data_IF_703757914890
#
_entry.id   IF_703757914890
#
_cell.length_a   1.000
_cell.length_b   1.000
_cell.length_c   1.000
_cell.angle_alpha   90.00
_cell.angle_beta   90.00
_cell.angle_gamma   90.00
#
_symmetry.space_group_name_H-M   'P 1'
#
loop_
_entity.id
_entity.type
_entity.pdbx_description
1 polymer ?
#
# COMPACT_ATOMS: atom_id res chain seq x y z
N UNK A 1 19.73 -8.89 13.88
CA UNK A 1 18.86 -7.51 13.27
C UNK A 1 18.15 -7.18 13.91
N UNK A 2 18.31 -5.64 14.41
CA UNK A 2 17.35 -4.88 15.18
C UNK A 2 16.63 -3.67 14.54
N UNK A 3 14.93 -3.45 14.50
CA UNK A 3 14.79 -2.79 13.94
C UNK A 3 13.11 -1.85 14.97
N UNK A 4 13.06 -0.57 14.78
CA UNK A 4 11.96 -0.06 15.62
C UNK A 4 11.41 0.93 14.78
N UNK A 5 9.89 1.12 14.88
CA UNK A 5 9.22 2.38 14.32
C UNK A 5 9.06 3.05 14.81
N UNK A 6 9.70 5.19 13.91
CA UNK A 6 9.92 5.30 14.81
C UNK A 6 8.64 6.62 14.12
N UNK A 7 8.16 6.45 13.15
CA UNK A 7 6.70 7.83 13.08
C UNK A 7 6.12 6.58 11.74
N UNK A 8 4.79 6.95 11.65
CA UNK A 8 3.80 6.54 10.76
C UNK A 8 2.83 8.12 9.83
N UNK A 9 2.80 7.93 9.15
CA UNK A 9 1.75 9.14 8.43
C UNK A 9 1.47 8.37 6.86
N UNK A 10 0.42 9.27 6.57
CA UNK A 10 -0.39 8.98 5.20
C UNK A 10 0.44 10.14 4.58
N UNK A 11 0.67 9.23 3.54
CA UNK A 11 1.31 10.35 1.94
C UNK A 11 0.40 10.82 1.39
N UNK A 12 -0.71 10.19 0.88
CA UNK A 12 -1.90 10.15 0.15
C UNK A 12 -3.35 9.90 0.70
N UNK A 13 -4.50 9.88 0.34
CA UNK A 13 -5.45 9.89 1.30
C UNK A 13 -6.30 10.69 0.22
N UNK A 14 -6.88 9.99 -1.20
CA UNK A 14 -7.53 10.22 -1.74
C UNK A 14 -9.13 9.83 -1.92
N UNK A 15 -10.11 10.19 -2.70
CA UNK A 15 -11.21 9.39 -2.61
C UNK A 15 -12.28 10.50 -3.60
N UNK A 16 -13.19 9.78 -4.13
CA UNK A 16 -14.14 11.08 -5.34
C UNK A 16 -14.50 9.50 -5.71
N UNK A 17 -16.02 10.22 -5.66
CA UNK A 17 -17.07 9.55 -6.46
C UNK A 17 -17.32 9.65 -8.41
N UNK A 18 -17.26 8.45 -8.62
CA UNK A 18 -17.73 8.26 -10.18
C UNK A 18 -19.01 8.19 -10.25
N UNK A 19 -19.66 9.53 -11.14
CA UNK A 19 -21.54 9.59 -11.53
C UNK A 19 -20.99 8.82 -12.73
N UNK A 20 -21.45 7.38 -12.60
CA UNK A 20 -21.47 6.41 -13.72
C UNK A 20 -22.81 5.55 -13.08
N UNK A 21 -23.34 4.79 -14.56
CA UNK A 21 -24.63 4.57 -14.17
C UNK A 21 -24.11 2.71 -14.60
N UNK A 22 -24.18 1.86 -13.34
CA UNK A 22 -23.84 0.62 -13.21
C UNK A 22 -24.84 -0.26 -12.62
N UNK A 23 -26.00 -0.12 -13.59
CA UNK A 23 -27.48 -0.72 -13.41
C UNK A 23 -27.03 -2.30 -13.53
N UNK A 24 -26.19 -2.72 -14.34
CA UNK A 24 -26.22 -4.12 -14.68
C UNK A 24 -24.54 -4.72 -14.57
N UNK A 25 -24.05 -3.86 -14.07
CA UNK A 25 -22.91 -4.63 -14.15
C UNK A 25 -22.49 -5.02 -12.69
N UNK A 26 -22.14 -6.43 -12.32
CA UNK A 26 -21.34 -6.24 -11.15
C UNK A 26 -20.07 -6.20 -11.23
N UNK A 27 -19.68 -4.97 -10.13
CA UNK A 27 -18.65 -4.50 -9.78
C UNK A 27 -17.82 -5.35 -8.88
N UNK A 28 -16.44 -5.81 -9.00
CA UNK A 28 -15.82 -6.78 -8.49
C UNK A 28 -14.75 -5.64 -7.98
N UNK A 29 -14.78 -5.24 -6.49
CA UNK A 29 -13.30 -4.86 -5.73
C UNK A 29 -12.03 -5.32 -5.71
N UNK A 30 -11.45 -4.87 -7.11
CA UNK A 30 -10.05 -5.17 -7.42
C UNK A 30 -8.96 -4.31 -7.35
N UNK A 31 -8.76 -4.30 -5.74
CA UNK A 31 -7.26 -3.08 -5.84
C UNK A 31 -6.52 -3.81 -6.35
N UNK A 32 -5.59 -2.39 -6.43
CA UNK A 32 -4.07 -2.92 -6.73
C UNK A 32 -3.05 -2.20 -6.13
N UNK A 33 -1.95 -2.79 -5.09
CA UNK A 33 -1.32 -2.64 -4.55
C UNK A 33 0.09 -2.20 -4.76
N UNK A 34 0.81 -1.59 -4.10
CA UNK A 34 2.35 -0.67 -4.26
C UNK A 34 2.88 -0.75 -3.05
N UNK A 35 4.30 -1.20 -2.60
CA UNK A 35 5.22 -1.48 -2.22
C UNK A 35 6.76 -0.82 -2.71
N UNK A 36 7.19 0.29 -1.70
CA UNK A 36 8.57 0.53 -1.69
C UNK A 36 9.10 0.80 -0.28
N UNK A 37 10.28 0.60 -0.50
CA UNK A 37 11.07 0.36 0.73
C UNK A 37 12.56 1.10 0.28
N UNK A 38 13.04 2.00 0.91
CA UNK A 38 14.09 3.11 0.69
C UNK A 38 14.78 2.90 1.62
N UNK A 39 16.35 3.12 1.55
CA UNK A 39 17.14 3.59 2.96
C UNK A 39 17.75 5.23 2.26
N UNK A 40 17.65 5.95 3.50
CA UNK A 40 18.14 7.36 3.34
C UNK A 40 19.63 7.32 3.40
N UNK A 41 20.38 7.92 2.26
CA UNK A 41 21.58 8.24 2.19
C UNK A 41 22.54 9.08 3.22
N UNK A 42 21.57 9.78 3.47
CA UNK A 42 22.36 10.91 4.72
C UNK A 42 22.25 9.82 5.94
N UNK A 43 21.74 8.72 6.42
CA UNK A 43 21.79 8.01 7.64
C UNK A 43 21.01 6.87 6.83
N UNK A 44 22.09 5.99 7.24
CA UNK A 44 21.96 4.42 6.45
C UNK A 44 21.17 3.29 7.40
N UNK A 45 21.25 3.90 8.51
CA UNK A 45 20.08 3.43 9.87
C UNK A 45 19.06 3.52 9.90
N UNK A 46 17.91 4.58 9.26
CA UNK A 46 16.86 5.03 8.56
C UNK A 46 16.05 4.24 7.20
N UNK A 47 15.03 3.80 7.53
CA UNK A 47 14.47 3.10 6.11
C UNK A 47 13.32 3.38 6.17
N UNK A 48 12.70 3.60 5.28
CA UNK A 48 11.22 3.59 4.80
C UNK A 48 10.41 2.78 4.03
N UNK A 49 9.30 2.62 4.64
CA UNK A 49 8.36 1.68 3.88
C UNK A 49 6.73 2.37 3.53
N UNK A 50 6.64 2.57 2.08
CA UNK A 50 5.63 3.16 2.18
C UNK A 50 4.57 1.89 1.31
N UNK A 51 3.87 1.74 1.34
CA UNK A 51 2.68 1.07 1.03
C UNK A 51 1.43 1.54 0.71
N UNK A 52 0.69 1.57 -0.89
CA UNK A 52 -0.07 2.10 -1.38
C UNK A 52 -1.62 1.08 -1.96
N UNK A 53 -2.62 1.32 -2.09
CA UNK A 53 -3.71 0.91 -2.55
C UNK A 53 -4.64 2.26 -3.65
N UNK A 54 -5.30 1.33 -4.74
CA UNK A 54 -5.35 2.32 -5.88
C UNK A 54 -6.53 0.97 -6.04
N UNK A 55 -7.66 2.11 -6.29
CA UNK A 55 -8.29 1.29 -7.07
C UNK A 55 -9.40 3.23 -8.01
N UNK A 56 -9.50 3.51 -9.35
CA UNK A 56 -9.75 4.11 -10.34
C UNK A 56 -10.26 3.61 -11.48
N UNK A 57 -11.32 4.31 -12.01
CA UNK A 57 -12.13 4.20 -12.75
C UNK A 57 -11.09 3.84 -13.99
N UNK A 58 -11.08 3.51 -15.30
CA UNK A 58 -10.04 3.26 -16.49
C UNK A 58 -10.95 3.27 -17.63
N UNK A 59 -10.56 2.87 -18.85
CA UNK A 59 -10.82 2.30 -20.04
C UNK A 59 -11.45 0.80 -19.93
N UNK A 60 -10.53 0.42 -19.51
CA UNK A 60 -10.54 -1.45 -18.87
C UNK A 60 -11.51 -1.84 -17.99
N UNK A 61 -11.20 -0.98 -16.91
CA UNK A 61 -12.46 -1.45 -15.50
C UNK A 61 -13.29 0.14 -15.02
N UNK A 62 -14.35 0.38 -15.14
CA UNK A 62 -15.76 0.96 -14.12
C UNK A 62 -15.54 0.85 -12.97
N UNK A 63 -15.36 2.10 -12.32
CA UNK A 63 -15.29 1.53 -10.41
C UNK A 63 -16.07 2.75 -10.15
N UNK A 64 -17.10 2.48 -8.99
CA UNK A 64 -18.10 3.92 -8.67
C UNK A 64 -17.59 4.62 -7.85
N UNK A 65 -16.39 4.67 -7.40
CA UNK A 65 -15.62 5.45 -6.63
C UNK A 65 -13.85 5.18 -6.71
N UNK A 66 -13.03 6.57 -7.40
CA UNK A 66 -11.63 6.16 -7.54
C UNK A 66 -11.31 6.90 -5.88
N UNK A 67 -10.20 5.57 -5.51
CA UNK A 67 -9.65 5.79 -4.20
C UNK A 67 -7.89 5.10 -4.49
N UNK A 68 -6.99 6.43 -3.59
CA UNK A 68 -5.96 5.69 -3.55
C UNK A 68 -5.42 6.34 -2.09
N UNK A 69 -4.84 5.65 -1.45
CA UNK A 69 -4.39 5.70 -0.53
C UNK A 69 -2.58 4.88 -0.29
N UNK A 70 -1.92 5.81 0.70
CA UNK A 70 -0.54 5.32 0.86
C UNK A 70 -0.24 5.76 2.52
N UNK A 71 0.62 5.00 2.80
CA UNK A 71 0.70 5.06 4.27
C UNK A 71 2.52 4.40 3.96
N UNK A 72 3.36 5.69 4.88
CA UNK A 72 4.69 5.87 5.03
C UNK A 72 5.31 5.06 6.31
N UNK A 73 6.03 4.48 6.41
CA UNK A 73 6.56 4.25 7.76
C UNK A 73 7.97 4.30 8.10
N UNK A 74 8.42 5.19 8.66
CA UNK A 74 10.13 5.31 9.20
C UNK A 74 10.33 4.46 10.17
N UNK A 75 11.38 3.54 10.30
CA UNK A 75 11.80 2.70 10.92
C UNK A 75 13.75 2.54 11.06
N UNK A 76 14.10 2.82 12.21
CA UNK A 76 15.45 2.39 12.13
C UNK A 76 16.07 1.36 12.87
N UNK A 77 17.10 0.70 11.70
CA UNK A 77 17.53 -0.47 11.91
C UNK A 77 18.66 -0.37 11.84
N UNK A 78 19.32 -1.70 12.87
CA UNK A 78 20.76 -1.87 12.43
C UNK A 78 21.13 -3.47 12.36
N UNK A 79 22.31 -3.83 11.74
CA UNK A 79 22.45 -5.19 11.26
C UNK A 79 21.96 -5.87 10.24
N UNK A 80 22.14 -4.64 9.37
CA UNK A 80 21.53 -4.96 8.12
C UNK A 80 22.75 -5.15 7.31
N UNK A 81 23.32 -6.08 6.85
CA UNK A 81 24.59 -6.66 6.55
C UNK A 81 24.19 -7.14 5.02
N UNK A 82 23.33 -8.01 4.78
CA UNK A 82 23.48 -8.81 3.61
C UNK A 82 21.91 -8.83 2.58
N UNK A 83 22.07 -8.87 1.91
CA UNK A 83 20.28 -9.23 1.07
C UNK A 83 19.51 -9.96 1.64
N UNK A 84 19.75 -10.77 2.16
CA UNK A 84 18.79 -11.72 3.26
C UNK A 84 18.23 -10.79 4.09
N UNK A 85 19.01 -9.99 4.81
CA UNK A 85 18.84 -9.27 6.07
C UNK A 85 17.90 -7.89 5.46
N UNK A 86 18.15 -7.78 4.43
CA UNK A 86 17.11 -6.22 3.94
C UNK A 86 15.92 -6.67 3.33
N UNK A 87 15.79 -8.46 3.03
CA UNK A 87 14.78 -8.94 2.71
C UNK A 87 13.56 -9.20 3.67
N UNK A 88 14.18 -9.52 4.64
CA UNK A 88 13.72 -9.93 6.23
C UNK A 88 13.05 -8.45 6.59
N UNK A 89 13.53 -7.19 6.70
CA UNK A 89 13.53 -6.13 7.16
C UNK A 89 12.05 -5.75 6.66
N UNK A 90 12.33 -5.66 4.87
CA UNK A 90 11.55 -5.11 3.95
C UNK A 90 10.21 -6.17 4.51
N UNK A 91 10.10 -7.22 4.62
CA UNK A 91 9.09 -8.03 4.50
C UNK A 91 8.19 -7.48 6.47
N UNK A 92 9.29 -7.46 7.28
CA UNK A 92 8.97 -7.03 8.69
C UNK A 92 8.42 -5.41 8.72
N UNK A 93 8.85 -4.33 7.73
CA UNK A 93 8.44 -3.55 7.64
C UNK A 93 6.97 -3.43 7.27
N UNK A 94 6.71 -4.18 6.11
CA UNK A 94 5.25 -4.20 5.31
C UNK A 94 4.38 -4.52 6.30
N UNK A 95 4.95 -5.96 7.38
CA UNK A 95 3.54 -6.60 8.43
C UNK A 95 3.17 -5.45 9.08
N UNK A 96 4.00 -3.95 9.62
CA UNK A 96 3.68 -3.33 10.26
C UNK A 96 2.93 -2.25 9.65
N UNK A 97 3.09 -1.69 8.70
CA UNK A 97 2.46 -1.02 7.83
C UNK A 97 1.23 -1.40 7.63
N UNK A 98 1.47 -2.48 6.75
CA UNK A 98 -0.44 -2.53 6.37
C UNK A 98 -1.29 -2.38 7.21
N UNK A 99 -1.34 -2.62 8.53
CA UNK A 99 -2.59 -2.38 9.16
C UNK A 99 -2.96 -1.19 9.30
N UNK A 100 -2.61 0.21 9.27
CA UNK A 100 -2.16 0.94 9.26
C UNK A 100 -3.15 1.61 7.93
N UNK A 101 -2.62 1.36 6.75
CA UNK A 101 -3.29 1.27 5.40
C UNK A 101 -4.46 0.68 5.42
N UNK A 102 -5.08 -0.31 5.92
CA UNK A 102 -6.44 -1.17 6.05
C UNK A 102 -6.84 0.02 6.80
N UNK A 103 -6.80 0.03 7.77
CA UNK A 103 -7.57 1.32 8.92
C UNK A 103 -7.99 2.25 8.39
N UNK A 104 -6.90 2.83 7.36
CA UNK A 104 -7.03 4.56 6.80
C UNK A 104 -7.73 3.84 5.30
N UNK A 105 -8.06 3.16 5.19
CA UNK A 105 -8.90 2.46 3.85
C UNK A 105 -10.20 2.41 4.12
N UNK A 106 -10.59 1.91 5.52
CA UNK A 106 -11.63 1.79 5.79
C UNK A 106 -12.47 3.54 6.15
N UNK A 107 -11.68 4.00 7.24
CA UNK A 107 -11.83 5.35 7.39
C UNK A 107 -11.76 6.76 6.34
N UNK A 108 -11.34 6.20 5.01
CA UNK A 108 -11.59 7.13 4.20
C UNK A 108 -12.79 6.78 3.24
N UNK A 109 -13.25 5.45 3.44
CA UNK A 109 -14.51 4.80 2.80
C UNK A 109 -15.90 5.10 3.72
N UNK A 110 -15.47 4.99 4.66
CA UNK A 110 -16.37 5.72 6.27
C UNK A 110 -17.39 7.05 6.56
N UNK A 111 -16.26 7.70 5.90
CA UNK A 111 -16.08 9.10 5.82
C UNK A 111 -16.94 9.54 4.96
N UNK A 112 -16.87 8.89 3.31
CA UNK A 112 -17.65 8.94 2.16
C UNK A 112 -18.97 8.46 2.42
N UNK A 113 -19.48 7.74 3.40
CA UNK A 113 -20.44 7.52 3.67
C UNK A 113 -20.54 5.98 2.54
N UNK A 114 -19.62 5.62 2.38
CA UNK A 114 -20.03 4.16 1.24
C UNK A 114 -20.06 3.22 2.35
N UNK A 115 -20.72 2.40 1.87
CA UNK A 115 -21.94 1.56 2.80
C UNK A 115 -21.77 0.06 2.00
N UNK A 116 -20.89 -0.87 2.56
CA UNK A 116 -20.48 -0.81 4.09
C UNK A 116 -19.08 -0.50 3.47
N UNK A 117 -18.63 0.36 4.64
CA UNK A 117 -17.17 0.82 4.35
C UNK A 117 -16.19 -0.31 3.69
N UNK A 118 -15.11 -0.12 2.83
CA UNK A 118 -14.24 -0.91 2.56
C UNK A 118 -13.31 -1.39 3.57
N UNK A 119 -13.32 -3.13 3.39
CA UNK A 119 -12.24 -3.70 4.36
C UNK A 119 -10.97 -4.41 3.64
N UNK A 120 -10.06 -4.20 3.82
CA UNK A 120 -8.88 -4.40 2.76
C UNK A 120 -9.00 -6.08 3.49
N UNK A 121 -8.58 -7.33 2.93
CA UNK A 121 -8.31 -8.49 3.68
C UNK A 121 -6.94 -8.78 3.84
N UNK A 122 -6.53 -9.33 4.87
CA UNK A 122 -5.45 -9.53 5.38
C UNK A 122 -4.63 -10.48 4.32
N UNK A 123 -3.46 -9.86 4.17
CA UNK A 123 -2.58 -9.91 3.11
C UNK A 123 -0.98 -10.55 3.53
N UNK A 124 -0.53 -11.85 3.50
CA UNK A 124 0.97 -11.56 3.85
C UNK A 124 1.28 -10.67 3.38
N UNK A 125 2.93 -9.86 4.08
CA UNK A 125 3.48 -8.84 3.64
C UNK A 125 4.60 -9.77 2.63
N UNK A 126 4.99 -10.89 2.25
CA UNK A 126 5.88 -11.44 1.32
C UNK A 126 4.75 -11.56 0.09
N UNK A 127 3.31 -11.68 -0.19
CA UNK A 127 2.43 -12.01 -1.26
C UNK A 127 2.30 -10.59 -1.38
N UNK A 128 2.11 -9.46 -0.75
CA UNK A 128 2.25 -7.62 -1.35
C UNK A 128 3.60 -7.38 -1.45
N UNK A 129 4.25 -7.97 -1.13
CA UNK A 129 5.89 -7.64 -1.82
C UNK A 129 6.31 -8.00 -3.23
N UNK A 130 5.89 -9.52 -3.22
CA UNK A 130 5.85 -10.25 -4.89
C UNK A 130 5.00 -9.78 -5.38
N UNK A 131 3.92 -9.10 -5.43
CA UNK A 131 3.15 -8.55 -6.27
C UNK A 131 3.59 -7.15 -6.73
N UNK A 132 3.99 -6.67 -6.09
CA UNK A 132 4.95 -4.85 -6.26
C UNK A 132 5.47 -5.18 -6.97
N UNK A 133 6.73 -6.41 -6.91
CA UNK A 133 7.99 -6.53 -7.59
C UNK A 133 7.71 -6.64 -8.99
N UNK A 134 6.88 -7.37 -9.02
CA UNK A 134 6.42 -7.92 -10.46
C UNK A 134 5.96 -6.79 -11.42
N UNK A 135 5.18 -5.61 -10.51
CA UNK A 135 4.94 -4.28 -11.23
C UNK A 135 6.01 -3.98 -11.47
N UNK A 136 6.39 -3.37 -11.12
CA UNK A 136 7.67 -2.69 -11.23
C UNK A 136 8.69 -3.57 -12.02
N UNK A 137 8.93 -4.60 -12.43
CA UNK A 137 9.89 -5.85 -13.06
C UNK A 137 8.79 -5.42 -14.69
N UNK A 138 7.94 -5.21 -14.83
CA UNK A 138 6.79 -4.84 -15.95
C UNK A 138 6.65 -3.40 -16.62
N UNK A 139 6.97 -2.42 -15.80
CA UNK A 139 6.99 -1.13 -16.24
C UNK A 139 8.64 -0.44 -16.30
N UNK A 140 9.57 -1.78 -15.82
CA UNK A 140 10.74 -1.45 -16.30
C UNK A 140 11.42 -2.01 -17.73
N UNK A 141 10.57 -2.82 -18.56
CA UNK A 141 10.34 -3.96 -19.45
C UNK A 141 9.81 -2.87 -20.81
N UNK A 142 8.79 -1.71 -19.97
CA UNK A 142 8.63 -1.16 -21.53
C UNK A 142 9.54 0.05 -21.10
#
# INVERSE_FOLDING_TARGET
MNYALRGIHAEELSFSINHVNLKDAKVKFNPKYTCEIKNLKDNNKIWTATIGMSWETSEEEVTPFNISVKMLGAFEAEGIETEEDKQLLAVSMMEVVFPYLRTAVTNVTASANVMPPVVLPVIPASVLFSQSIQEKAGELKN
#
